data_IF_936101224696
#
_entry.id   IF_936101224696
#
_cell.length_a   1.000
_cell.length_b   1.000
_cell.length_c   1.000
_cell.angle_alpha   90.00
_cell.angle_beta   90.00
_cell.angle_gamma   90.00
#
_symmetry.space_group_name_H-M   'P 1'
#
loop_
_entity.id
_entity.type
_entity.pdbx_description
1 polymer ?
#
# COMPACT_ATOMS: atom_id res chain seq x y z
N UNK A 1 -10.00 -2.10 10.63
CA UNK A 1 -8.89 -2.57 10.42
C UNK A 1 -8.16 -1.44 10.33
N UNK A 2 -7.90 -0.37 10.17
CA UNK A 2 -6.66 0.59 10.80
C UNK A 2 -7.95 1.61 11.35
N UNK A 3 -7.10 2.26 12.63
CA UNK A 3 -8.34 3.36 13.49
C UNK A 3 -6.61 4.17 14.15
N UNK A 4 -6.69 5.07 13.90
CA UNK A 4 -6.21 6.83 14.24
C UNK A 4 -7.13 7.56 15.23
N UNK A 5 -6.31 7.82 16.31
CA UNK A 5 -6.79 8.77 17.15
C UNK A 5 -6.09 9.51 17.32
N UNK A 6 -6.42 10.86 17.52
CA UNK A 6 -5.55 12.16 17.76
C UNK A 6 -3.90 12.01 17.51
N UNK A 7 -3.72 11.50 16.34
CA UNK A 7 -2.01 11.31 15.74
C UNK A 7 -1.68 12.31 15.32
N UNK A 8 -0.29 12.82 16.04
CA UNK A 8 0.47 13.65 15.36
C UNK A 8 1.79 13.49 15.16
N UNK A 9 2.46 14.04 13.61
CA UNK A 9 3.73 13.20 13.29
C UNK A 9 4.67 14.64 13.49
N UNK A 10 5.52 15.05 14.20
CA UNK A 10 6.27 16.27 14.16
C UNK A 10 7.81 15.32 13.98
N UNK A 11 8.60 16.05 12.73
CA UNK A 11 9.97 15.61 12.39
C UNK A 11 11.60 16.64 13.36
N UNK A 12 12.30 16.06 13.24
CA UNK A 12 13.06 17.08 13.98
C UNK A 12 13.57 18.15 13.37
N UNK A 13 12.95 18.41 11.53
CA UNK A 13 13.51 19.79 11.25
C UNK A 13 12.22 20.43 11.29
N UNK A 14 11.14 20.00 12.37
CA UNK A 14 10.03 21.15 12.97
C UNK A 14 8.78 20.97 11.97
N UNK A 15 8.99 19.98 11.30
CA UNK A 15 8.00 20.38 9.78
C UNK A 15 6.79 19.28 10.42
N UNK A 16 5.52 20.01 10.72
CA UNK A 16 4.37 18.78 11.04
C UNK A 16 3.51 18.16 10.23
N UNK A 17 3.91 16.78 9.72
CA UNK A 17 3.07 16.47 8.61
C UNK A 17 1.97 15.39 9.10
N UNK A 18 1.64 15.04 10.49
CA UNK A 18 0.14 15.01 10.73
C UNK A 18 0.09 15.83 11.83
N UNK A 19 -1.55 16.42 11.81
CA UNK A 19 -1.90 17.49 12.70
C UNK A 19 -2.99 17.23 13.34
N UNK A 20 -3.40 16.19 14.38
CA UNK A 20 -4.33 15.53 15.02
C UNK A 20 -5.49 14.72 14.23
N UNK A 21 -4.87 13.71 13.23
CA UNK A 21 -5.44 12.91 12.56
C UNK A 21 -6.62 11.91 13.45
N UNK A 22 -7.94 12.04 12.79
CA UNK A 22 -8.70 11.17 13.45
C UNK A 22 -9.09 10.23 11.60
N UNK A 23 -9.13 8.79 12.42
CA UNK A 23 -9.96 7.79 10.88
C UNK A 23 -10.09 6.57 11.02
N UNK A 24 -11.16 6.02 10.86
CA UNK A 24 -11.44 4.51 11.06
C UNK A 24 -11.72 3.87 9.79
N UNK A 25 -11.25 2.95 9.39
CA UNK A 25 -11.07 2.00 8.24
C UNK A 25 -11.50 0.81 8.37
N UNK A 26 -12.66 0.45 8.06
CA UNK A 26 -12.92 -0.57 8.10
C UNK A 26 -12.36 -2.11 6.86
N UNK A 27 -12.50 -3.49 7.49
CA UNK A 27 -12.29 -4.56 7.27
C UNK A 27 -12.70 -4.22 5.65
N UNK A 28 -12.14 -4.81 4.34
CA UNK A 28 -12.55 -5.15 3.16
C UNK A 28 -12.43 -3.68 2.49
N UNK A 29 -12.31 -2.36 2.78
CA UNK A 29 -12.50 -1.22 2.59
C UNK A 29 -11.32 -0.52 1.49
N UNK A 30 -11.62 0.15 0.66
CA UNK A 30 -10.41 0.59 -0.58
C UNK A 30 -10.80 2.59 -0.25
N UNK A 31 -9.75 2.63 0.44
CA UNK A 31 -9.19 3.93 0.33
C UNK A 31 -8.82 5.01 -0.43
N UNK A 32 -8.76 5.75 -0.97
CA UNK A 32 -7.86 6.74 -1.49
C UNK A 32 -7.41 8.05 -0.69
N UNK A 33 -6.39 7.91 -0.70
CA UNK A 33 -5.51 9.23 0.25
C UNK A 33 -5.37 10.30 -0.85
N UNK A 34 -5.95 11.58 -0.95
CA UNK A 34 -5.38 12.51 -1.83
C UNK A 34 -5.48 13.68 -0.89
N UNK A 35 -4.41 14.68 -2.05
CA UNK A 35 -4.28 16.10 -1.24
C UNK A 35 -2.59 16.70 -1.59
N UNK A 36 -2.61 17.74 -1.72
CA UNK A 36 -1.35 18.47 -2.26
C UNK A 36 0.35 17.56 -2.26
N UNK A 37 1.31 17.85 -3.07
CA UNK A 37 2.29 18.07 -2.27
C UNK A 37 2.85 18.12 -1.04
N UNK A 38 3.21 17.37 -0.46
CA UNK A 38 3.89 17.60 1.36
C UNK A 38 2.62 17.68 1.92
N UNK A 39 1.16 17.66 1.67
CA UNK A 39 0.18 17.54 2.90
C UNK A 39 0.58 16.11 4.02
N UNK A 40 1.82 15.64 3.64
CA UNK A 40 1.32 13.78 4.72
C UNK A 40 0.53 12.86 4.61
N UNK A 41 0.57 12.78 3.15
CA UNK A 41 0.04 11.59 2.48
C UNK A 41 1.14 10.58 3.18
N UNK A 42 2.28 10.78 2.32
CA UNK A 42 3.50 9.50 2.49
C UNK A 42 3.48 9.35 4.17
N UNK A 43 3.90 10.66 4.62
CA UNK A 43 3.80 10.05 6.43
C UNK A 43 2.76 9.49 6.48
N UNK A 44 1.10 9.53 6.66
CA UNK A 44 0.28 8.91 6.99
C UNK A 44 0.81 7.59 6.71
N UNK A 45 0.98 7.08 5.38
CA UNK A 45 0.82 5.85 5.08
C UNK A 45 2.47 5.23 5.53
N UNK A 46 3.34 5.98 5.66
CA UNK A 46 4.25 5.03 6.28
C UNK A 46 4.20 4.68 7.70
N UNK A 47 3.34 5.66 8.45
CA UNK A 47 3.04 5.45 10.19
C UNK A 47 2.14 4.31 9.52
N UNK A 48 1.25 3.80 9.06
CA UNK A 48 0.26 2.55 8.74
C UNK A 48 1.45 0.92 8.78
N UNK A 49 2.81 0.93 8.45
CA UNK A 49 3.22 0.17 8.23
C UNK A 49 4.77 0.44 9.31
N UNK A 50 4.37 1.29 10.25
CA UNK A 50 5.66 1.44 11.24
C UNK A 50 7.02 2.02 10.50
N UNK A 51 7.14 2.55 9.19
CA UNK A 51 8.46 2.67 8.71
C UNK A 51 8.63 4.44 9.36
N UNK A 52 7.70 5.07 10.00
CA UNK A 52 7.62 6.17 10.82
C UNK A 52 6.65 6.47 12.09
N UNK A 53 7.57 6.64 13.00
CA UNK A 53 6.78 6.79 14.58
C UNK A 53 5.82 7.32 14.60
N UNK A 54 4.60 8.12 14.89
CA UNK A 54 3.64 8.96 15.59
C UNK A 54 4.37 9.60 16.45
N UNK A 55 4.55 10.71 16.80
CA UNK A 55 4.95 11.56 18.50
C UNK A 55 4.12 11.60 19.01
N UNK A 56 2.33 11.43 18.73
CA UNK A 56 1.61 11.40 19.71
C UNK A 56 0.43 10.58 19.08
N UNK A 57 -0.69 10.54 20.07
CA UNK A 57 -2.25 9.81 19.28
C UNK A 57 -2.30 8.01 19.92
N UNK A 58 -3.01 7.70 18.85
CA UNK A 58 -3.37 6.09 18.94
C UNK A 58 -3.21 5.47 17.96
N UNK A 59 -2.40 4.97 16.79
CA UNK A 59 -2.83 4.03 15.79
C UNK A 59 -2.82 2.29 15.92
N UNK A 60 -3.89 2.05 15.59
CA UNK A 60 -4.07 0.88 15.67
C UNK A 60 -4.31 0.08 13.87
N UNK A 61 -3.96 -1.07 14.26
CA UNK A 61 -3.86 -1.63 12.40
C UNK A 61 -4.00 -3.45 13.16
N UNK A 62 -4.90 -3.58 12.48
CA UNK A 62 -5.15 -5.10 13.06
C UNK A 62 -5.22 -5.20 14.37
N UNK A 63 -4.61 -5.86 14.95
CA UNK A 63 -4.85 -6.12 16.30
C UNK A 63 -3.13 -5.34 16.69
N UNK A 64 -2.71 -4.71 16.27
CA UNK A 64 -1.94 -4.04 16.45
C UNK A 64 -1.21 -2.64 17.03
N UNK A 65 -1.29 -2.16 18.21
CA UNK A 65 -0.96 -1.38 18.96
C UNK A 65 0.57 -0.20 18.52
N UNK A 66 0.44 0.07 17.54
CA UNK A 66 1.82 1.08 16.80
C UNK A 66 2.60 1.87 17.55
N UNK A 67 1.99 2.81 18.71
CA UNK A 67 2.64 3.50 19.66
C UNK A 67 3.34 2.92 20.57
N UNK A 68 2.41 1.51 20.78
CA UNK A 68 3.15 0.74 21.97
C UNK A 68 4.09 -0.54 21.90
N UNK A 69 3.86 -0.71 20.91
CA UNK A 69 4.15 -1.82 19.91
C UNK A 69 6.32 -1.74 20.42
N UNK A 70 6.79 -2.59 20.32
CA UNK A 70 8.49 -3.06 20.95
C UNK A 70 8.86 -3.41 19.47
N UNK A 71 9.77 -2.58 18.71
CA UNK A 71 10.38 -2.95 17.57
C UNK A 71 10.74 -4.51 17.02
N UNK A 72 10.98 -5.28 18.40
CA UNK A 72 10.35 -7.02 17.83
C UNK A 72 9.62 -7.28 17.02
N UNK A 73 8.16 -6.39 17.54
CA UNK A 73 7.08 -7.11 16.89
C UNK A 73 6.62 -5.97 15.50
N UNK A 74 7.71 -5.45 14.81
CA UNK A 74 7.46 -4.68 13.99
C UNK A 74 7.61 -5.71 12.84
N UNK A 75 8.54 -6.79 12.43
CA UNK A 75 8.11 -7.71 11.39
C UNK A 75 6.93 -8.34 11.25
N UNK A 76 6.39 -8.87 12.50
CA UNK A 76 4.82 -9.45 12.82
C UNK A 76 3.81 -8.17 12.03
N UNK A 77 3.92 -7.37 12.47
CA UNK A 77 3.04 -6.36 12.11
C UNK A 77 3.21 -5.98 10.40
N UNK A 78 4.22 -6.42 9.99
CA UNK A 78 4.79 -6.24 8.08
C UNK A 78 4.33 -7.10 7.24
N UNK A 79 4.34 -8.66 8.17
CA UNK A 79 3.36 -9.83 7.39
C UNK A 79 2.36 -9.50 7.28
N UNK A 80 1.10 -8.60 7.96
CA UNK A 80 0.34 -8.28 7.54
C UNK A 80 -0.21 -7.05 6.97
N UNK A 81 1.09 -6.65 6.81
CA UNK A 81 0.54 -5.17 5.97
C UNK A 81 1.85 -4.95 4.42
N UNK A 82 0.80 -5.60 2.93
CA UNK A 82 1.83 -5.56 2.07
C UNK A 82 1.89 -3.67 1.61
N UNK A 83 2.68 -4.02 0.72
CA UNK A 83 3.59 -2.31 0.36
C UNK A 83 3.90 -2.61 -1.38
N UNK A 84 3.20 -1.56 -1.82
CA UNK A 84 3.46 -1.16 -3.46
C UNK A 84 4.10 0.11 -3.17
N UNK A 85 5.32 0.24 -3.88
CA UNK A 85 5.91 1.60 -3.86
C UNK A 85 5.64 1.86 -5.56
N UNK A 86 5.84 3.58 -5.54
CA UNK A 86 6.04 3.87 -6.80
C UNK A 86 6.96 3.63 -7.43
N UNK A 87 8.43 3.36 -7.24
CA UNK A 87 9.18 3.00 -7.73
C UNK A 87 9.81 0.80 -7.97
N UNK A 88 9.05 0.63 -7.61
CA UNK A 88 8.76 -0.98 -7.60
C UNK A 88 9.36 -1.85 -6.39
N UNK A 89 10.71 -1.06 -6.39
CA UNK A 89 11.90 -1.86 -5.12
C UNK A 89 12.00 -3.49 -5.27
N UNK A 90 12.24 -3.74 -6.55
CA UNK A 90 12.29 -5.06 -7.01
C UNK A 90 14.11 -4.98 -7.23
N UNK A 91 13.82 -6.36 -6.44
CA UNK A 91 15.90 -6.91 -6.06
C UNK A 91 16.48 -7.44 -7.83
N UNK A 92 17.05 -6.59 -8.35
CA UNK A 92 17.74 -6.56 -9.32
C UNK A 92 18.12 -7.59 -9.80
N UNK A 93 19.15 -8.62 -8.74
CA UNK A 93 19.41 -9.50 -9.29
C UNK A 93 18.39 -10.90 -8.94
N UNK A 94 17.73 -10.55 -8.96
CA UNK A 94 16.83 -11.81 -8.44
C UNK A 94 15.58 -11.76 -9.29
N UNK A 95 15.34 -12.88 -10.58
CA UNK A 95 14.23 -13.30 -11.01
C UNK A 95 12.74 -12.72 -10.92
N UNK A 96 11.84 -12.88 -11.40
CA UNK A 96 10.55 -12.77 -11.03
C UNK A 96 10.11 -13.44 -9.65
N UNK A 97 9.82 -14.96 -10.43
CA UNK A 97 10.15 -15.93 -9.06
C UNK A 97 10.36 -15.67 -8.17
N UNK A 98 11.44 -15.27 -7.71
CA UNK A 98 12.85 -15.07 -6.71
C UNK A 98 12.24 -13.60 -6.01
N UNK A 99 11.92 -12.62 -6.90
CA UNK A 99 11.40 -11.53 -5.63
C UNK A 99 10.21 -11.88 -5.47
N UNK A 100 9.07 -12.55 -5.87
CA UNK A 100 8.18 -12.67 -5.40
C UNK A 100 8.32 -14.15 -3.97
N UNK A 101 9.34 -14.69 -4.10
CA UNK A 101 8.94 -15.81 -3.21
C UNK A 101 10.14 -15.46 -2.04
N UNK A 102 10.93 -14.41 -2.18
CA UNK A 102 11.55 -13.85 -0.96
C UNK A 102 10.87 -13.40 0.04
N UNK A 103 9.83 -12.87 -0.19
CA UNK A 103 8.98 -12.19 0.84
C UNK A 103 8.42 -13.26 1.41
N UNK A 104 8.16 -14.76 1.16
CA UNK A 104 7.37 -15.65 1.49
C UNK A 104 9.02 -16.70 2.42
N UNK A 105 10.10 -16.43 1.96
CA UNK A 105 10.97 -17.13 2.05
C UNK A 105 11.77 -16.77 3.55
N UNK A 106 11.37 -15.07 3.35
CA UNK A 106 11.61 -14.52 5.21
C UNK A 106 10.93 -14.44 6.02
N UNK A 107 9.53 -15.15 5.82
CA UNK A 107 8.88 -15.73 6.84
C UNK A 107 9.09 -17.32 7.41
N UNK A 108 9.56 -17.83 6.14
CA UNK A 108 9.67 -19.15 7.18
C UNK A 108 8.92 -20.09 6.32
N UNK A 109 8.10 -19.83 4.91
CA UNK A 109 7.15 -20.72 4.33
C UNK A 109 7.74 -21.76 3.49
N UNK A 110 7.06 -23.01 4.26
CA UNK A 110 7.38 -24.37 3.41
C UNK A 110 8.07 -24.01 1.53
N UNK A 111 8.89 -24.71 1.13
CA UNK A 111 9.67 -24.29 -0.22
C UNK A 111 8.18 -24.72 -1.10
N UNK A 112 7.56 -26.24 -0.54
CA UNK A 112 6.33 -26.53 -1.63
C UNK A 112 5.11 -25.18 -1.81
N UNK A 113 4.74 -24.93 -0.66
CA UNK A 113 3.89 -23.54 -0.44
C UNK A 113 4.29 -22.27 -1.13
N UNK A 114 5.61 -22.70 -1.34
CA UNK A 114 6.18 -21.00 -1.78
C UNK A 114 6.00 -20.95 -3.07
N UNK A 115 6.38 -22.19 -4.00
CA UNK A 115 6.02 -22.72 -5.42
C UNK A 115 4.96 -22.40 -5.75
N UNK A 116 3.66 -22.95 -5.10
CA UNK A 116 2.34 -23.06 -5.65
C UNK A 116 1.85 -21.51 -5.57
N UNK A 117 1.81 -20.76 -4.56
CA UNK A 117 1.68 -19.40 -4.25
C UNK A 117 2.48 -18.27 -5.26
N UNK A 118 3.29 -18.48 -5.35
CA UNK A 118 4.62 -17.57 -6.73
C UNK A 118 3.58 -17.67 -7.63
N UNK A 119 2.75 -18.79 -7.75
CA UNK A 119 2.45 -19.12 -9.65
C UNK A 119 1.12 -18.61 -9.60
N UNK A 120 -0.05 -18.80 -8.30
CA UNK A 120 -0.77 -18.28 -8.03
C UNK A 120 -1.04 -16.85 -8.29
N UNK A 121 -0.18 -15.71 -7.70
CA UNK A 121 -0.42 -14.74 -8.18
C UNK A 121 0.61 -14.06 -8.86
N UNK A 122 1.48 -14.73 -9.78
CA UNK A 122 1.57 -14.16 -11.08
C UNK A 122 0.62 -14.81 -12.10
N UNK A 123 -0.23 -15.28 -11.67
CA UNK A 123 -1.46 -15.96 -12.87
C UNK A 123 -2.43 -14.65 -12.61
N UNK A 124 -2.72 -14.00 -10.86
CA UNK A 124 -3.46 -12.98 -10.74
C UNK A 124 -2.98 -11.39 -11.37
N UNK A 125 -2.07 -11.25 -11.69
CA UNK A 125 -0.93 -10.22 -12.59
C UNK A 125 -0.43 -10.43 -14.32
N UNK A 126 -0.90 -11.55 -14.61
CA UNK A 126 -0.79 -12.10 -15.81
C UNK A 126 0.40 -12.20 -16.20
N UNK A 127 1.63 -12.67 -15.24
CA UNK A 127 2.71 -12.61 -15.83
C UNK A 127 3.38 -14.02 -15.42
N UNK A 128 2.82 -15.07 -15.91
CA UNK A 128 3.58 -16.45 -15.27
C UNK A 128 4.13 -17.14 -16.21
N UNK A 129 4.33 -16.62 -17.75
CA UNK A 129 5.17 -16.54 -18.87
C UNK A 129 6.62 -15.93 -18.28
N UNK A 130 6.40 -14.94 -17.88
CA UNK A 130 8.05 -14.18 -17.57
C UNK A 130 8.34 -14.63 -16.08
N UNK A 131 8.32 -15.91 -14.95
CA UNK A 131 8.89 -15.98 -14.31
C UNK A 131 10.60 -16.18 -13.81
N UNK A 132 10.97 -16.45 -15.16
CA UNK A 132 12.35 -16.23 -14.97
C UNK A 132 13.31 -15.31 -15.60
N UNK A 133 12.21 -14.16 -15.66
CA UNK A 133 12.84 -13.31 -16.33
C UNK A 133 13.56 -12.35 -15.31
N UNK A 134 14.56 -11.48 -15.40
CA UNK A 134 14.83 -9.97 -14.54
C UNK A 134 14.29 -8.98 -14.22
N UNK A 135 14.15 -7.94 -13.34
CA UNK A 135 13.76 -7.08 -13.55
C UNK A 135 13.27 -5.73 -14.70
N UNK A 136 15.21 -6.06 -15.38
CA UNK A 136 15.70 -4.95 -16.18
C UNK A 136 15.23 -5.77 -17.76
N UNK A 137 14.08 -6.56 -17.70
CA UNK A 137 13.97 -7.24 -19.18
C UNK A 137 12.20 -7.25 -19.33
N UNK A 138 11.63 -6.39 -18.35
CA UNK A 138 10.69 -6.28 -18.09
C UNK A 138 10.16 -4.43 -18.10
N UNK A 139 9.14 -4.52 -18.82
CA UNK A 139 8.51 -2.62 -18.97
C UNK A 139 7.95 -2.27 -17.00
N UNK A 140 7.89 -1.50 -17.17
CA UNK A 140 7.58 -0.35 -16.16
C UNK A 140 6.55 -1.02 -15.69
N UNK A 141 5.19 -1.14 -16.13
CA UNK A 141 4.17 -1.63 -16.06
C UNK A 141 4.05 -2.99 -15.35
N UNK A 142 5.13 -3.86 -16.21
CA UNK A 142 5.30 -5.28 -15.60
C UNK A 142 5.91 -5.20 -14.44
N UNK A 143 6.95 -4.55 -14.21
CA UNK A 143 8.25 -4.60 -12.46
C UNK A 143 6.67 -4.12 -11.88
N UNK A 144 5.91 -3.10 -12.07
CA UNK A 144 4.67 -2.94 -10.99
C UNK A 144 3.84 -4.09 -10.66
N UNK A 145 3.25 -4.41 -11.55
CA UNK A 145 2.84 -6.24 -11.36
C UNK A 145 3.30 -7.14 -10.14
N UNK A 146 4.36 -6.67 -11.12
CA UNK A 146 5.70 -7.93 -9.82
C UNK A 146 5.32 -7.38 -8.47
N UNK A 147 5.95 -6.34 -8.49
CA UNK A 147 5.60 -5.26 -6.97
C UNK A 147 4.88 -5.85 -6.25
N UNK A 148 3.29 -6.03 -6.79
CA UNK A 148 1.99 -5.83 -6.46
C UNK A 148 1.73 -7.29 -6.15
N UNK A 149 2.64 -8.54 -6.95
CA UNK A 149 2.45 -10.03 -6.68
C UNK A 149 3.27 -10.45 -5.66
N UNK A 150 4.28 -9.82 -5.59
CA UNK A 150 4.99 -9.72 -4.19
C UNK A 150 4.37 -9.67 -2.77
N UNK A 151 4.17 -8.08 -2.71
CA UNK A 151 3.08 -7.44 -1.62
C UNK A 151 2.13 -8.05 -1.10
N UNK A 152 1.27 -9.04 -1.93
CA UNK A 152 -0.12 -9.94 -1.59
C UNK A 152 0.65 -11.33 -1.38
N UNK A 153 1.89 -11.72 -1.18
CA UNK A 153 2.39 -12.87 -1.59
C UNK A 153 1.90 -14.38 0.03
N UNK A 154 2.08 -12.94 0.73
CA UNK A 154 1.71 -13.39 2.40
C UNK A 154 0.52 -13.51 2.97
N UNK A 155 -0.52 -12.86 1.46
CA UNK A 155 -2.24 -12.51 2.17
C UNK A 155 -2.23 -11.62 3.00
N UNK A 156 -1.60 -10.60 2.89
CA UNK A 156 -1.38 -9.27 3.91
C UNK A 156 -3.40 -9.05 4.40
N UNK A 157 -3.62 -8.69 5.48
CA UNK A 157 -4.64 -7.98 5.65
C UNK A 157 -5.41 -6.56 5.21
N UNK A 158 -3.60 -5.88 4.80
CA UNK A 158 -3.61 -4.47 4.66
C UNK A 158 -2.55 -4.56 3.35
N UNK A 159 -3.22 -3.88 2.24
CA UNK A 159 -2.40 -3.28 1.42
C UNK A 159 -2.33 -2.08 0.84
N UNK A 160 -1.29 -1.35 1.49
CA UNK A 160 -0.78 -0.37 1.21
C UNK A 160 -0.27 0.07 -0.33
N UNK A 161 -0.80 1.38 -0.99
CA UNK A 161 -0.56 1.75 -2.67
C UNK A 161 0.17 2.54 -2.43
N UNK A 162 1.45 3.36 -2.30
CA UNK A 162 2.12 4.51 -2.81
C UNK A 162 2.38 5.14 -4.14
N UNK A 163 1.53 5.89 -4.89
CA UNK A 163 1.53 6.32 -6.07
C UNK A 163 1.97 5.09 -6.92
N UNK A 164 0.93 3.92 -7.21
CA UNK A 164 1.33 2.74 -7.97
C UNK A 164 0.87 3.05 -9.17
N UNK A 165 0.52 4.10 -9.69
CA UNK A 165 -0.14 4.10 -11.23
C UNK A 165 1.28 5.57 -11.60
N UNK A 166 1.98 6.24 -10.82
CA UNK A 166 2.19 7.69 -10.98
C UNK A 166 3.27 7.58 -12.11
N UNK A 167 3.88 6.42 -12.39
CA UNK A 167 5.17 6.49 -13.57
C UNK A 167 4.91 5.59 -14.83
N UNK A 168 3.16 5.33 -15.16
CA UNK A 168 2.69 4.65 -16.34
C UNK A 168 1.68 5.14 -17.04
N UNK A 169 1.46 4.82 -18.08
CA UNK A 169 1.05 5.30 -18.82
C UNK A 169 -0.73 4.98 -18.53
N UNK A 170 -2.12 5.67 -19.15
CA UNK A 170 -3.21 5.58 -18.75
C UNK A 170 -4.10 4.08 -18.85
N UNK A 171 -3.36 3.54 -20.08
CA UNK A 171 -3.87 1.82 -20.13
C UNK A 171 -3.41 1.19 -19.11
N UNK A 172 -1.67 0.87 -19.22
CA UNK A 172 -1.51 0.53 -18.01
C UNK A 172 -1.69 0.51 -17.14
N UNK A 173 -1.94 2.06 -16.03
CA UNK A 173 -2.38 2.49 -14.60
C UNK A 173 -3.87 1.78 -14.76
N UNK A 174 -4.89 1.51 -15.75
CA UNK A 174 -5.96 0.92 -15.69
C UNK A 174 -5.47 -0.97 -15.36
N UNK A 175 -4.91 -1.35 -15.87
CA UNK A 175 -4.45 -2.92 -15.46
C UNK A 175 -4.34 -2.75 -14.28
N UNK A 176 -3.40 -2.12 -13.74
CA UNK A 176 -3.06 -1.69 -11.85
C UNK A 176 -4.32 -1.79 -11.58
N UNK A 177 -5.30 -1.04 -11.94
CA UNK A 177 -6.10 -0.42 -10.91
C UNK A 177 -7.13 -1.77 -10.90
N UNK A 178 -7.72 -2.65 -11.97
CA UNK A 178 -8.20 -4.02 -12.03
C UNK A 178 -7.63 -4.71 -11.42
N UNK A 179 -6.16 -5.15 -11.01
CA UNK A 179 -5.82 -5.40 -10.17
C UNK A 179 -5.99 -5.83 -8.68
N UNK A 180 -5.64 -4.26 -8.64
CA UNK A 180 -6.01 -3.79 -7.21
C UNK A 180 -7.54 -4.18 -6.59
N UNK A 181 -8.32 -3.83 -7.72
CA UNK A 181 -9.81 -3.83 -7.31
C UNK A 181 -10.30 -5.90 -7.09
N UNK A 182 -9.73 -6.29 -7.74
CA UNK A 182 -9.94 -7.98 -7.48
C UNK A 182 -9.19 -8.35 -6.22
N UNK A 183 -7.82 -7.98 -6.04
CA UNK A 183 -7.20 -7.96 -4.63
C UNK A 183 -8.78 -7.79 -3.58
N UNK A 184 -8.85 -6.50 -3.99
CA UNK A 184 -9.65 -5.90 -2.46
C UNK A 184 -11.31 -6.31 -2.76
N UNK A 185 -11.74 -6.86 -3.61
CA UNK A 185 -12.86 -7.99 -3.91
C UNK A 185 -12.64 -9.25 -3.27
N UNK A 186 -11.30 -9.69 -2.74
CA UNK A 186 -11.01 -11.10 -1.73
C UNK A 186 -10.44 -11.09 -0.80
N UNK A 187 -11.45 -9.33 -0.25
CA UNK A 187 -11.34 -8.96 1.44
C UNK A 187 -10.17 -8.21 1.51
N UNK A 188 -9.02 -7.73 1.29
CA UNK A 188 -7.98 -7.39 1.23
C UNK A 188 -8.52 -5.67 1.39
N UNK A 189 -7.67 -4.98 2.66
CA UNK A 189 -8.50 -3.66 3.12
C UNK A 189 -6.88 -2.87 2.15
N UNK A 190 -7.44 -2.26 1.20
CA UNK A 190 -6.55 -1.40 0.18
C UNK A 190 -6.65 0.36 0.90
N UNK A 191 -5.37 0.92 0.86
CA UNK A 191 -4.85 2.40 1.24
C UNK A 191 -4.03 2.74 -0.03
N UNK A 192 -4.51 3.68 -1.16
CA UNK A 192 -3.93 3.96 -2.05
C UNK A 192 -3.76 5.74 -2.07
N UNK A 193 -2.49 6.15 -2.02
CA UNK A 193 -2.07 7.14 -1.90
C UNK A 193 -1.96 7.69 -3.78
N UNK A 194 -2.53 8.46 -3.94
CA UNK A 194 -3.01 9.08 -5.44
C UNK A 194 -2.88 10.27 -5.65
N UNK A 195 -2.51 10.81 -7.01
CA UNK A 195 -3.01 12.22 -7.82
C UNK A 195 -3.85 11.72 -8.74
N UNK A 196 -4.06 10.67 -8.83
CA UNK A 196 -4.94 10.43 -10.73
C UNK A 196 -6.21 10.70 -10.28
N UNK A 197 -6.48 11.66 -10.55
CA UNK A 197 -8.19 12.74 -10.76
C UNK A 197 -9.10 11.49 -11.57
N UNK A 198 -8.48 10.88 -12.85
CA UNK A 198 -9.41 10.30 -13.47
C UNK A 198 -9.37 8.61 -12.89
N UNK A 199 -8.82 8.17 -12.63
CA UNK A 199 -9.01 7.15 -11.50
C UNK A 199 -9.84 7.38 -10.15
N UNK A 200 -10.11 7.92 -9.73
CA UNK A 200 -10.66 8.14 -8.20
C UNK A 200 -11.96 8.69 -8.66
N UNK A 201 -12.24 9.63 -9.29
CA UNK A 201 -13.54 9.87 -10.18
C UNK A 201 -14.71 9.50 -10.83
N UNK A 202 -13.13 7.92 -11.48
CA UNK A 202 -14.44 6.79 -12.01
C UNK A 202 -14.95 5.57 -11.01
N UNK A 203 -13.77 5.02 -10.44
CA UNK A 203 -14.13 3.89 -9.61
C UNK A 203 -15.06 4.11 -7.88
N UNK A 204 -14.76 5.44 -8.11
CA UNK A 204 -15.55 6.28 -6.79
C UNK A 204 -15.59 5.39 -5.08
N UNK A 205 -14.56 4.95 -4.94
CA UNK A 205 -14.14 4.78 -3.18
C UNK A 205 -14.69 5.05 -2.54
N UNK A 206 -14.02 5.27 -1.13
CA UNK A 206 -13.69 6.15 -0.06
C UNK A 206 -12.49 7.03 -0.34
N UNK A 207 -12.68 8.55 -0.41
CA UNK A 207 -11.53 9.51 -0.47
C UNK A 207 -11.82 10.29 0.76
N UNK A 208 -10.10 10.39 1.24
CA UNK A 208 -9.77 11.10 2.12
C UNK A 208 -8.95 12.10 1.89
N UNK A 209 -9.05 13.25 2.38
CA UNK A 209 -8.32 14.35 1.70
C UNK A 209 -7.77 15.00 3.13
N UNK A 210 -6.37 15.03 2.60
CA UNK A 210 -5.01 14.79 3.74
C UNK A 210 -4.80 16.95 3.11
N UNK A 211 -4.76 17.68 4.06
CA UNK A 211 -4.09 19.19 3.81
C UNK A 211 -3.61 19.53 5.06
N UNK A 212 -2.18 20.09 5.18
CA UNK A 212 -1.19 20.28 5.87
C UNK A 212 -1.56 19.39 7.26
N UNK A 213 -1.17 17.83 6.78
CA UNK A 213 -1.57 17.56 7.96
C UNK A 213 -2.63 17.11 8.59
N UNK A 214 -3.63 17.66 8.42
CA UNK A 214 -4.74 17.06 8.82
C UNK A 214 -6.18 16.77 7.54
N UNK A 215 -7.16 15.73 8.06
CA UNK A 215 -7.97 15.36 7.34
C UNK A 215 -9.06 16.26 6.54
N UNK A 216 -8.99 16.82 6.22
CA UNK A 216 -10.37 17.94 5.78
C UNK A 216 -11.47 17.44 4.93
N UNK A 217 -11.22 15.97 4.19
CA UNK A 217 -12.38 15.53 3.72
C UNK A 217 -12.27 14.04 4.03
N UNK A 218 -13.59 13.39 4.00
CA UNK A 218 -14.08 11.61 4.09
C UNK A 218 -15.04 11.19 4.01
N UNK A 219 -15.43 10.88 2.33
CA UNK A 219 -15.97 10.73 1.85
C UNK A 219 -16.20 8.93 1.12
N UNK A 220 -17.43 8.59 1.23
CA UNK A 220 -17.86 7.27 1.33
C UNK A 220 -17.83 6.87 -0.46
N UNK A 221 -18.17 7.44 -1.46
CA UNK A 221 -18.25 7.57 -3.03
C UNK A 221 -17.84 9.21 -3.31
N UNK A 222 -16.33 9.24 -2.73
CA UNK A 222 -15.91 10.56 -2.85
C UNK A 222 -15.38 10.70 -4.26
N UNK A 223 -15.29 12.01 -4.66
CA UNK A 223 -14.61 12.13 -6.07
C UNK A 223 -13.25 13.42 -5.29
N UNK A 224 -12.02 13.58 -6.57
CA UNK A 224 -10.56 13.81 -6.98
C UNK A 224 -10.96 15.09 -6.11
N UNK A 225 -10.55 15.63 -5.18
CA UNK A 225 -10.71 16.88 -4.60
C UNK A 225 -10.20 17.04 -3.30
N UNK A 226 -9.81 17.82 -2.56
CA UNK A 226 -8.49 18.62 -0.94
C UNK A 226 -9.30 20.15 -0.58
N UNK A 227 -10.28 20.69 -1.64
CA UNK A 227 -10.78 22.19 -1.57
C UNK A 227 -12.30 21.94 -0.69
N UNK A 228 -12.41 22.46 0.19
CA UNK A 228 -13.37 22.65 1.05
C UNK A 228 -14.78 23.68 0.46
#
# INVERSE_FOLDING_TARGET
MILMEDVYKKYPNGITAANGLNINIGEGEFVYVVGPSGAGKSTFIKMIYREERATKGKIIVDKFDLINMKNREIPYLRRNVGVVFQDYKLLQSKTVYENIAYAMEVVETEPSVIKERVMEVLDLVNLKHKVRMLPDELSGGEQQRISIARSIANMPKVLIADEPTGNLDPDTSWEIMNILEEISNRGTTIVMATHNKEIVNTLKHRVVAIENGRIVRDEQQGEYGYEV
#
